data_IF_820497465225
#
_entry.id   IF_820497465225
#
_cell.length_a   1.000
_cell.length_b   1.000
_cell.length_c   1.000
_cell.angle_alpha   90.00
_cell.angle_beta   90.00
_cell.angle_gamma   90.00
#
_symmetry.space_group_name_H-M   'P 1'
#
loop_
_entity.id
_entity.type
_entity.pdbx_description
1 polymer ?
#
# COMPACT_ATOMS: atom_id res chain seq x y z
N UNK A 1 -22.70 -3.41 -0.67
CA UNK A 1 -22.63 -2.45 -0.06
C UNK A 1 -21.76 -2.46 1.23
N UNK A 2 -21.51 -4.00 2.15
CA UNK A 2 -20.80 -3.93 3.49
C UNK A 2 -19.54 -3.22 3.04
N UNK A 3 -18.56 -3.78 1.74
CA UNK A 3 -17.23 -3.08 1.31
C UNK A 3 -17.07 -1.66 1.30
N UNK A 4 -17.88 -0.97 1.04
CA UNK A 4 -18.41 0.20 0.67
C UNK A 4 -18.69 1.06 1.66
N UNK A 5 -19.24 0.59 2.86
CA UNK A 5 -19.31 1.01 4.07
C UNK A 5 -18.15 0.86 5.08
N UNK A 6 -17.05 -0.05 5.12
CA UNK A 6 -16.26 -0.67 5.20
C UNK A 6 -14.84 0.49 5.30
N UNK A 7 -15.09 0.93 3.61
CA UNK A 7 -14.42 1.80 3.33
C UNK A 7 -14.62 3.15 3.63
N UNK A 8 -15.89 3.47 4.10
CA UNK A 8 -16.27 5.03 4.05
C UNK A 8 -15.76 4.99 5.63
N UNK A 9 -15.61 3.89 6.56
CA UNK A 9 -15.42 3.71 7.58
C UNK A 9 -14.19 3.81 8.06
N UNK A 10 -13.24 3.20 7.59
CA UNK A 10 -11.71 3.55 7.33
C UNK A 10 -11.45 4.37 6.86
N UNK A 11 -12.01 5.63 6.48
CA UNK A 11 -11.44 7.00 5.95
C UNK A 11 -11.85 7.78 6.69
N UNK A 12 -13.00 7.92 7.48
CA UNK A 12 -13.41 8.75 8.92
C UNK A 12 -12.46 8.05 10.13
N UNK A 13 -12.57 7.00 10.27
CA UNK A 13 -11.57 6.51 10.87
C UNK A 13 -9.89 7.17 11.23
N UNK A 14 -9.35 7.16 9.95
CA UNK A 14 -8.47 7.60 9.77
C UNK A 14 -8.10 9.45 9.39
N UNK A 15 -9.35 9.93 9.49
CA UNK A 15 -9.34 11.36 9.69
C UNK A 15 -9.86 11.43 11.17
N UNK A 16 -10.38 10.53 12.09
CA UNK A 16 -10.52 10.61 13.34
C UNK A 16 -9.42 10.86 14.22
N UNK A 17 -8.54 9.36 14.23
CA UNK A 17 -7.59 9.28 14.51
C UNK A 17 -6.82 10.31 14.51
N UNK A 18 -6.10 11.20 13.02
CA UNK A 18 -5.55 12.65 12.80
C UNK A 18 -5.76 13.44 13.42
N UNK A 19 -7.29 14.22 14.02
CA UNK A 19 -7.55 15.19 13.98
C UNK A 19 -7.50 14.83 16.35
N UNK A 20 -7.54 13.68 16.76
CA UNK A 20 -8.13 14.04 18.05
C UNK A 20 -6.70 13.63 18.75
N UNK A 21 -5.97 14.67 19.85
CA UNK A 21 -4.74 14.72 20.53
C UNK A 21 -4.92 13.84 21.97
N UNK A 22 -5.62 13.31 21.87
CA UNK A 22 -5.94 12.44 23.15
C UNK A 22 -5.66 10.94 23.16
N UNK A 23 -4.75 10.86 24.19
CA UNK A 23 -4.31 9.77 24.46
C UNK A 23 -5.43 8.69 25.19
N UNK A 24 -6.00 8.88 25.77
CA UNK A 24 -6.89 7.64 26.61
C UNK A 24 -7.95 7.41 25.30
N UNK A 25 -8.41 8.30 23.81
CA UNK A 25 -9.03 8.16 23.00
C UNK A 25 -8.09 7.08 21.95
N UNK A 26 -7.29 7.06 22.01
CA UNK A 26 -6.57 6.59 20.98
C UNK A 26 -6.08 5.32 21.11
N UNK A 27 -6.05 5.06 22.70
CA UNK A 27 -5.71 3.84 23.45
C UNK A 27 -6.85 2.64 23.22
N UNK A 28 -7.89 3.64 23.98
CA UNK A 28 -9.42 3.30 23.77
C UNK A 28 -9.74 2.62 22.06
N UNK A 29 -9.05 3.50 21.22
CA UNK A 29 -9.83 3.09 19.57
C UNK A 29 -8.89 1.91 19.13
N UNK A 30 -7.52 1.71 19.51
CA UNK A 30 -6.52 0.48 19.47
C UNK A 30 -7.13 -0.40 20.04
N UNK A 31 -8.03 -0.65 20.70
CA UNK A 31 -8.59 -1.82 21.67
C UNK A 31 -9.80 -2.53 21.00
N UNK A 32 -10.32 -1.33 20.73
CA UNK A 32 -11.66 -1.59 19.37
C UNK A 32 -11.10 -2.63 17.96
N UNK A 33 -10.25 -1.86 17.58
CA UNK A 33 -9.30 -2.61 16.61
C UNK A 33 -8.86 -4.04 16.97
N UNK A 34 -7.97 -4.07 18.14
CA UNK A 34 -7.73 -5.52 18.45
C UNK A 34 -8.65 -6.65 18.63
N UNK A 35 -9.77 -5.99 19.22
CA UNK A 35 -11.37 -6.92 19.01
C UNK A 35 -11.61 -7.33 17.88
N UNK A 36 -11.58 -6.32 17.11
CA UNK A 36 -12.11 -6.45 15.85
C UNK A 36 -11.31 -6.89 14.68
N UNK A 37 -10.38 -7.60 14.95
CA UNK A 37 -8.90 -7.84 14.56
C UNK A 37 -9.39 -9.67 15.04
N UNK A 38 -9.67 -10.06 15.76
CA UNK A 38 -10.12 -11.45 16.07
C UNK A 38 -8.70 -12.38 15.71
N UNK A 39 -8.70 -13.69 15.32
CA UNK A 39 -8.07 -14.32 14.94
C UNK A 39 -6.58 -14.15 14.53
N UNK A 40 -6.92 -12.83 13.43
CA UNK A 40 -5.45 -12.40 12.63
C UNK A 40 -4.66 -11.32 13.52
N UNK A 41 -5.38 -10.95 14.69
CA UNK A 41 -4.27 -10.11 16.01
C UNK A 41 -3.03 -10.29 15.46
N UNK A 42 -1.93 -11.37 16.21
CA UNK A 42 -0.89 -11.45 16.33
C UNK A 42 -0.42 -11.84 14.70
N UNK A 43 -0.86 -12.20 13.35
CA UNK A 43 -0.38 -11.56 12.57
C UNK A 43 -0.20 -9.95 11.89
N UNK A 44 -1.47 -9.43 12.49
CA UNK A 44 -1.36 -8.34 11.96
C UNK A 44 -0.85 -7.13 13.24
N UNK A 45 -0.18 -7.61 14.15
CA UNK A 45 0.31 -6.69 15.49
C UNK A 45 1.75 -6.73 14.74
N UNK A 46 2.58 -8.02 13.90
CA UNK A 46 3.65 -8.39 13.83
C UNK A 46 4.07 -7.50 12.86
N UNK A 47 2.95 -7.70 12.04
CA UNK A 47 3.51 -6.76 10.34
C UNK A 47 3.52 -5.14 11.00
N UNK A 48 2.28 -5.01 11.61
CA UNK A 48 2.21 -3.66 11.76
C UNK A 48 3.63 -2.79 12.54
N UNK A 49 3.58 -3.83 13.43
CA UNK A 49 4.97 -3.36 14.43
C UNK A 49 6.37 -3.25 13.45
N UNK A 50 6.72 -4.06 12.86
CA UNK A 50 7.82 -3.89 12.01
C UNK A 50 7.97 -3.30 10.84
N UNK A 51 6.98 -2.44 10.12
CA UNK A 51 6.36 -1.26 9.25
C UNK A 51 6.75 -0.42 10.07
N UNK A 52 6.81 0.27 11.69
CA UNK A 52 6.54 1.15 12.02
C UNK A 52 8.04 1.30 12.73
N UNK A 53 8.35 0.26 13.37
CA UNK A 53 9.52 0.50 14.01
C UNK A 53 10.78 1.05 13.85
N UNK A 54 11.27 0.98 12.63
CA UNK A 54 12.18 1.95 12.49
C UNK A 54 12.49 3.22 11.75
N UNK A 55 10.93 3.69 11.48
CA UNK A 55 10.44 5.24 11.32
C UNK A 55 10.25 5.91 12.91
N UNK A 56 9.93 5.20 13.88
CA UNK A 56 9.10 5.18 15.20
C UNK A 56 10.43 5.51 16.02
N UNK A 57 11.73 4.77 15.37
CA UNK A 57 12.43 4.90 16.10
C UNK A 57 13.43 5.87 15.78
N UNK A 58 14.08 6.48 14.74
CA UNK A 58 14.37 7.47 14.44
C UNK A 58 13.93 8.89 14.83
N UNK A 59 12.11 8.87 14.70
CA UNK A 59 11.17 9.94 14.59
C UNK A 59 11.55 10.22 16.09
N UNK A 60 11.87 9.15 17.18
CA UNK A 60 10.88 9.66 18.75
C UNK A 60 12.68 9.52 19.35
N UNK A 61 13.82 9.13 18.69
CA UNK A 61 15.17 9.44 19.42
C UNK A 61 15.42 11.52 18.87
N UNK A 62 15.12 11.70 17.32
CA UNK A 62 15.47 12.71 17.14
C UNK A 62 14.29 13.61 18.07
N UNK A 63 13.71 13.47 18.46
CA UNK A 63 12.80 14.40 19.48
C UNK A 63 12.98 14.18 20.75
N UNK A 64 13.66 13.14 21.12
CA UNK A 64 13.94 13.35 22.25
C UNK A 64 15.42 13.93 22.98
N UNK A 65 16.14 13.91 21.68
CA UNK A 65 17.86 14.73 21.91
C UNK A 65 16.75 16.08 21.46
N UNK A 66 15.90 16.82 20.60
CA UNK A 66 15.55 18.07 20.73
C UNK A 66 15.15 18.40 22.19
N UNK A 67 14.30 18.02 22.70
CA UNK A 67 13.52 18.24 23.95
C UNK A 67 14.58 18.08 25.33
N UNK A 68 15.54 17.63 25.12
CA UNK A 68 16.90 17.38 25.93
C UNK A 68 17.48 18.94 26.10
N UNK A 69 17.68 19.31 24.63
CA UNK A 69 18.28 20.31 24.61
C UNK A 69 17.96 21.52 24.87
N UNK A 70 15.83 21.41 24.75
CA UNK A 70 15.15 22.15 25.41
C UNK A 70 14.90 22.19 26.96
N UNK A 71 14.99 21.43 27.67
CA UNK A 71 14.23 21.39 28.95
C UNK A 71 13.05 20.95 29.09
N UNK A 72 12.13 20.08 27.81
CA UNK A 72 11.05 20.26 28.03
C UNK A 72 10.81 18.40 28.19
N UNK A 73 9.47 18.41 28.53
CA UNK A 73 9.15 17.44 28.79
C UNK A 73 8.96 16.82 27.41
N UNK A 74 9.18 15.45 27.42
CA UNK A 74 9.18 14.47 25.78
C UNK A 74 8.08 13.52 25.48
N UNK A 75 8.10 12.81 27.30
CA UNK A 75 7.41 11.42 27.41
C UNK A 75 5.97 11.23 26.54
N UNK A 76 5.14 12.72 27.01
CA UNK A 76 4.01 12.46 26.56
C UNK A 76 3.69 12.64 24.66
N UNK A 77 4.60 14.13 24.83
CA UNK A 77 4.41 13.67 22.90
C UNK A 77 4.97 12.01 22.23
N UNK A 78 5.82 11.99 22.93
CA UNK A 78 6.97 10.82 22.14
C UNK A 78 5.55 9.79 22.69
N UNK A 79 5.14 8.94 23.12
CA UNK A 79 3.97 7.92 23.40
C UNK A 79 2.81 8.57 22.81
N UNK A 80 2.07 9.81 22.14
CA UNK A 80 1.44 10.32 21.67
C UNK A 80 1.44 9.83 19.92
N UNK A 81 2.69 10.19 19.64
CA UNK A 81 3.10 9.74 18.60
C UNK A 81 3.07 8.68 18.05
N UNK A 82 3.56 7.84 18.50
CA UNK A 82 3.75 6.51 18.69
C UNK A 82 2.52 5.59 18.74
N UNK A 83 1.71 5.86 19.61
CA UNK A 83 0.16 4.85 20.05
C UNK A 83 -0.50 5.64 18.42
N UNK A 84 -1.04 6.83 18.02
CA UNK A 84 -1.25 7.14 16.53
C UNK A 84 -1.06 6.59 15.32
N UNK A 85 0.36 6.56 15.18
CA UNK A 85 1.31 6.35 14.00
C UNK A 85 0.83 4.26 13.97
N UNK A 86 1.24 3.94 15.09
CA UNK A 86 0.48 2.54 15.36
C UNK A 86 -0.66 2.10 15.02
N UNK A 87 -1.69 2.84 15.68
CA UNK A 87 -2.94 2.73 15.58
C UNK A 87 -3.63 3.30 14.01
N UNK A 88 -2.73 3.92 13.46
CA UNK A 88 -3.10 4.18 11.77
C UNK A 88 -2.94 2.79 11.05
N UNK A 89 -1.72 2.37 11.42
CA UNK A 89 -0.86 1.45 10.53
C UNK A 89 -1.13 -0.45 10.87
N UNK A 90 -1.92 -0.56 12.47
CA UNK A 90 -2.55 -1.17 12.40
C UNK A 90 -4.18 -1.34 11.65
N UNK A 91 -4.77 -0.24 12.12
CA UNK A 91 -5.95 -0.29 11.02
C UNK A 91 -5.60 -0.06 9.60
N UNK A 92 -4.96 0.29 8.62
CA UNK A 92 -5.01 0.33 7.17
C UNK A 92 -4.35 -1.61 7.14
N UNK A 93 -3.47 -2.25 7.74
CA UNK A 93 -3.62 -3.60 7.56
C UNK A 93 -4.73 -4.37 8.28
N UNK A 94 -5.82 -3.95 8.94
CA UNK A 94 -6.51 -4.68 9.24
C UNK A 94 -7.61 -4.59 7.90
N UNK A 95 -7.87 -3.04 7.25
CA UNK A 95 -8.47 -2.59 6.30
C UNK A 95 -8.30 -3.88 4.97
N UNK A 96 -7.14 -3.51 5.05
CA UNK A 96 -6.45 -4.33 3.61
C UNK A 96 -6.62 -6.40 3.84
N UNK A 97 -6.73 -6.69 5.26
CA UNK A 97 -7.48 -8.10 5.44
C UNK A 97 -8.34 -8.40 5.03
N UNK A 98 -9.34 -7.34 4.98
CA UNK A 98 -10.62 -7.63 5.20
C UNK A 98 -11.44 -7.01 4.10
N UNK A 99 -11.10 -6.22 2.99
CA UNK A 99 -11.74 -6.05 2.17
C UNK A 99 -11.38 -6.35 0.82
N UNK A 100 -12.26 -6.73 -0.31
CA UNK A 100 -12.03 -6.65 -1.43
C UNK A 100 -12.00 -5.28 -2.26
N UNK A 101 -10.90 -5.03 -2.85
CA UNK A 101 -10.28 -4.01 -3.53
C UNK A 101 -11.64 -3.63 -4.27
N UNK A 102 -11.79 -4.66 -5.40
CA UNK A 102 -13.15 -4.38 -6.63
C UNK A 102 -14.15 -4.28 -5.99
N UNK A 103 -14.56 -4.72 -4.86
CA UNK A 103 -16.14 -4.65 -4.47
C UNK A 103 -15.72 -2.91 -3.77
N UNK A 104 -15.11 -2.51 -3.00
CA UNK A 104 -14.53 -1.16 -2.25
C UNK A 104 -15.08 -0.45 -3.10
N UNK A 105 -14.31 -0.71 -4.77
CA UNK A 105 -14.50 0.99 -5.61
C UNK A 105 -15.57 0.45 -6.26
N UNK A 106 -16.56 0.06 -6.33
CA UNK A 106 -17.85 -0.62 -6.88
C UNK A 106 -18.95 1.17 -7.21
N UNK A 107 -18.82 1.59 -6.08
CA UNK A 107 -19.49 2.97 -6.58
C UNK A 107 -19.53 3.67 -7.98
N UNK A 108 -18.35 3.57 -8.60
CA UNK A 108 -18.01 4.03 -10.12
C UNK A 108 -17.42 2.84 -11.20
N UNK A 109 -18.71 2.54 -11.80
CA UNK A 109 -18.07 1.75 -12.84
C UNK A 109 -16.87 1.91 -13.53
N UNK A 110 -16.60 3.03 -13.86
CA UNK A 110 -15.62 3.75 -14.95
C UNK A 110 -14.27 3.27 -13.60
N UNK A 111 -14.29 3.66 -12.45
CA UNK A 111 -12.83 2.97 -11.47
C UNK A 111 -13.10 1.34 -11.29
N UNK A 112 -14.33 0.87 -11.06
CA UNK A 112 -14.00 -0.72 -10.79
C UNK A 112 -14.19 -1.02 -12.17
N UNK A 113 -13.98 -0.38 -13.56
CA UNK A 113 -13.02 -0.77 -14.80
C UNK A 113 -11.96 -0.75 -14.86
N UNK A 114 -11.28 0.06 -14.85
CA UNK A 114 -10.06 0.91 -14.49
C UNK A 114 -9.10 -0.53 -13.98
N UNK A 115 -9.83 -0.16 -12.42
CA UNK A 115 -8.72 -1.52 -11.71
C UNK A 115 -8.93 -3.01 -11.90
N UNK A 116 -9.88 -3.31 -13.02
CA UNK A 116 -10.19 -4.64 -13.81
C UNK A 116 -9.02 -4.61 -14.30
N UNK A 117 -8.73 -3.74 -15.64
CA UNK A 117 -8.31 -3.50 -16.75
C UNK A 117 -6.33 -3.80 -16.13
N UNK A 118 -6.18 -2.74 -15.43
CA UNK A 118 -4.80 -2.68 -14.52
C UNK A 118 -4.51 -3.88 -14.07
N UNK A 119 -5.51 -4.18 -12.95
CA UNK A 119 -4.92 -5.56 -12.51
C UNK A 119 -4.68 -7.29 -13.42
N UNK A 120 -5.25 -6.73 -14.59
CA UNK A 120 -5.30 -8.03 -15.90
C UNK A 120 -3.94 -7.67 -16.35
N UNK A 121 -3.36 -6.00 -16.51
CA UNK A 121 -2.13 -5.63 -17.25
C UNK A 121 -1.28 -5.86 -16.38
N UNK A 122 -1.43 -5.66 -14.91
CA UNK A 122 -0.24 -6.19 -13.85
C UNK A 122 0.08 -7.72 -13.87
N UNK A 123 -0.80 -8.71 -13.89
CA UNK A 123 -0.64 -10.21 -14.18
C UNK A 123 0.38 -10.52 -15.30
N UNK A 124 -0.20 -9.98 -16.28
CA UNK A 124 0.12 -10.20 -17.53
C UNK A 124 2.10 -9.90 -17.65
N UNK A 125 2.41 -8.57 -17.21
CA UNK A 125 3.29 -7.83 -17.51
C UNK A 125 3.96 -8.66 -16.08
N UNK A 126 3.68 -8.90 -15.19
CA UNK A 126 4.79 -9.76 -14.15
C UNK A 126 5.23 -11.29 -14.37
N UNK A 127 4.59 -12.09 -15.59
CA UNK A 127 4.16 -13.56 -15.99
C UNK A 127 5.93 -12.63 -17.02
N UNK A 128 5.80 -11.86 -17.94
CA UNK A 128 6.40 -11.76 -18.93
C UNK A 128 8.28 -11.12 -18.72
N UNK A 129 7.45 -10.51 -17.45
CA UNK A 129 8.64 -10.05 -16.49
C UNK A 129 9.70 -10.98 -15.57
N UNK A 130 9.15 -12.18 -15.62
CA UNK A 130 9.39 -13.03 -15.03
C UNK A 130 10.20 -13.91 -16.44
N UNK A 131 9.84 -14.23 -17.54
CA UNK A 131 9.99 -14.89 -18.71
C UNK A 131 11.41 -13.62 -19.14
N UNK A 132 11.76 -13.05 -18.93
CA UNK A 132 12.59 -11.65 -19.08
C UNK A 132 13.98 -12.15 -18.20
N UNK A 133 13.71 -12.67 -16.97
CA UNK A 133 14.79 -12.76 -16.00
C UNK A 133 15.09 -14.02 -16.05
N UNK A 134 14.30 -14.82 -16.63
CA UNK A 134 14.82 -16.46 -16.81
C UNK A 134 15.38 -16.27 -18.02
N UNK A 135 15.09 -15.64 -19.11
CA UNK A 135 16.01 -15.71 -20.48
C UNK A 135 17.30 -15.15 -19.90
N UNK A 136 17.64 -13.65 -19.11
CA UNK A 136 19.01 -13.75 -18.10
C UNK A 136 19.68 -14.66 -17.57
N UNK A 137 19.31 -15.10 -16.71
CA UNK A 137 19.68 -15.97 -16.27
C UNK A 137 20.17 -17.05 -17.28
N UNK A 138 19.42 -17.54 -18.09
CA UNK A 138 19.62 -19.05 -19.18
C UNK A 138 21.24 -18.49 -19.91
N UNK A 139 21.18 -17.33 -20.31
CA UNK A 139 22.22 -16.53 -20.99
C UNK A 139 23.57 -16.21 -20.42
N UNK A 140 23.62 -16.55 -18.79
CA UNK A 140 24.62 -15.89 -18.01
C UNK A 140 25.37 -17.19 -17.80
N UNK A 141 26.46 -17.63 -17.77
CA UNK A 141 27.06 -18.46 -17.23
C UNK A 141 27.69 -17.83 -15.59
N UNK A 142 27.97 -16.69 -15.42
CA UNK A 142 28.21 -15.94 -14.40
C UNK A 142 27.03 -15.19 -13.85
N UNK A 143 27.37 -14.46 -12.39
CA UNK A 143 26.28 -13.85 -12.31
C UNK A 143 26.43 -12.00 -12.97
N UNK A 144 25.47 -11.42 -13.82
CA UNK A 144 25.74 -10.15 -14.33
C UNK A 144 26.46 -9.39 -13.32
N UNK A 145 27.29 -8.34 -14.03
CA UNK A 145 27.76 -6.81 -13.34
C UNK A 145 27.17 -5.89 -13.57
N UNK A 146 26.83 -5.33 -12.77
CA UNK A 146 26.20 -3.93 -12.25
C UNK A 146 25.72 -3.13 -13.45
N UNK A 147 26.63 -3.13 -14.32
CA UNK A 147 26.03 -2.11 -15.25
C UNK A 147 25.54 -3.24 -16.23
N UNK A 148 25.77 -4.14 -16.20
CA UNK A 148 24.53 -5.32 -17.33
C UNK A 148 23.08 -5.14 -16.72
N UNK A 149 23.46 -5.36 -15.24
CA UNK A 149 21.93 -5.26 -14.89
C UNK A 149 21.16 -3.80 -14.99
N UNK A 150 21.53 -3.03 -14.83
CA UNK A 150 21.14 -1.51 -15.32
C UNK A 150 20.76 -1.57 -16.73
N UNK A 151 21.65 -1.87 -17.95
CA UNK A 151 21.57 -1.95 -19.12
C UNK A 151 20.11 -3.16 -19.32
N UNK A 152 19.84 -4.07 -18.83
CA UNK A 152 18.92 -4.72 -18.95
C UNK A 152 17.54 -4.56 -18.05
N UNK A 153 17.85 -3.75 -17.25
CA UNK A 153 16.41 -2.77 -16.43
C UNK A 153 15.87 -2.01 -17.08
N UNK A 154 16.86 -1.05 -18.31
CA UNK A 154 16.56 0.16 -18.85
C UNK A 154 15.90 -0.51 -20.34
N UNK A 155 16.74 -1.60 -20.68
CA UNK A 155 15.85 -2.26 -22.39
C UNK A 155 14.51 -2.91 -21.59
N UNK A 156 14.17 -3.63 -20.71
CA UNK A 156 12.91 -4.06 -20.35
C UNK A 156 12.21 -3.00 -19.71
N UNK A 157 12.37 -1.83 -18.95
CA UNK A 157 11.77 -1.01 -19.16
C UNK A 157 10.95 -0.11 -20.65
N UNK A 158 12.09 0.20 -21.03
CA UNK A 158 11.54 1.12 -22.68
C UNK A 158 10.50 -0.20 -23.11
N UNK A 159 11.25 -1.40 -23.56
CA UNK A 159 9.76 -2.38 -23.61
C UNK A 159 8.50 -2.52 -23.54
N UNK A 160 8.52 -2.46 -21.95
CA UNK A 160 7.15 -2.69 -21.25
C UNK A 160 6.25 -1.34 -21.55
N UNK A 161 7.29 0.12 -21.49
CA UNK A 161 6.90 1.32 -22.00
C UNK A 161 5.95 1.38 -23.02
N UNK A 162 7.04 0.92 -24.00
CA UNK A 162 6.09 1.15 -25.76
C UNK A 162 4.40 -0.06 -25.50
N UNK A 163 5.32 -1.42 -25.16
CA UNK A 163 4.13 -2.19 -25.09
C UNK A 163 2.85 -1.77 -24.35
N UNK A 164 2.94 -0.76 -23.46
CA UNK A 164 1.96 -0.36 -22.59
C UNK A 164 1.21 0.74 -23.54
N UNK A 165 2.07 1.42 -23.95
CA UNK A 165 1.55 2.61 -25.20
C UNK A 165 0.52 2.07 -25.94
N UNK A 166 1.69 0.95 -26.66
CA UNK A 166 0.89 0.13 -27.80
C UNK A 166 -0.76 -0.66 -27.00
N UNK A 167 -0.48 -1.51 -25.79
CA UNK A 167 -1.69 -2.01 -25.59
C UNK A 167 -2.71 -1.14 -24.77
N UNK A 168 -2.75 0.25 -24.77
CA UNK A 168 -4.02 0.98 -24.42
C UNK A 168 -4.68 1.54 -25.33
N UNK A 169 -3.62 1.47 -26.81
CA UNK A 169 -4.62 1.89 -28.03
C UNK A 169 -5.38 0.77 -28.17
N UNK A 170 -4.68 -0.32 -28.73
CA UNK A 170 -5.47 -1.99 -28.79
C UNK A 170 -6.63 -2.13 -28.22
N UNK A 171 -6.61 -1.68 -26.97
CA UNK A 171 -7.32 -2.15 -25.57
C UNK A 171 -8.45 -0.95 -25.94
N UNK A 172 -8.32 0.25 -26.31
CA UNK A 172 -9.44 1.27 -26.13
C UNK A 172 -10.10 1.33 -27.65
N UNK A 173 -9.85 0.42 -28.72
CA UNK A 173 -10.05 0.18 -29.62
C UNK A 173 -11.07 -0.81 -30.11
N UNK A 174 -10.31 -1.76 -29.27
CA UNK A 174 -11.03 -3.20 -28.76
C UNK A 174 -12.69 -2.73 -28.18
N UNK A 175 -12.72 -1.74 -26.48
CA UNK A 175 -13.65 -1.68 -26.23
C UNK A 175 -14.42 -0.59 -27.26
N UNK A 176 -14.17 0.15 -27.61
CA UNK A 176 -15.32 0.89 -28.86
C UNK A 176 -15.64 -0.21 -29.57
N UNK A 177 -15.40 -0.73 -30.61
CA UNK A 177 -15.44 -1.81 -31.56
C UNK A 177 -16.38 -2.76 -30.55
N UNK A 178 -16.50 -3.44 -29.47
CA UNK A 178 -17.51 -3.92 -28.68
C UNK A 178 -18.44 -3.10 -28.10
N UNK A 179 -18.99 -2.07 -28.59
CA UNK A 179 -19.83 -0.93 -28.29
C UNK A 179 -19.21 -0.45 -26.25
N UNK A 180 -18.46 -0.51 -26.23
CA UNK A 180 -18.33 -0.12 -24.17
C UNK A 180 -18.50 1.59 -24.43
N UNK A 181 -18.48 2.14 -25.03
CA UNK A 181 -18.37 3.75 -24.90
C UNK A 181 -19.58 4.38 -25.40
N UNK A 182 -20.74 3.67 -25.89
CA UNK A 182 -21.84 3.84 -26.15
C UNK A 182 -22.54 3.97 -25.02
N UNK A 183 -22.47 5.13 -23.89
CA UNK A 183 -23.53 5.69 -23.01
C UNK A 183 -24.59 6.66 -24.37
#
# INVERSE_FOLDING_TARGET
MKDRLILLLYIASVLMLTSVHDLLFLSFFLLSLFLISGKNLLSLLRKSFISVVFFNFAVSISYIIFCLLKGQEWLSYVVLLNLRVFSLTFLTFLFVSKINFFKAVSFSKTLQYLLTISYSQITAYTKSFEDFRLSLKSRLIQRPDRKDVYTFISRVFSYFFKKSVENSKEISQAMRSRGFFID
#
